data_IF_542662456861
#
_entry.id   IF_542662456861
#
_cell.length_a   1.000
_cell.length_b   1.000
_cell.length_c   1.000
_cell.angle_alpha   90.00
_cell.angle_beta   90.00
_cell.angle_gamma   90.00
#
_symmetry.space_group_name_H-M   'P 1'
#
loop_
_entity.id
_entity.type
_entity.pdbx_description
1 polymer ?
#
# COMPACT_ATOMS: atom_id res chain seq x y z
N UNK A 1 -3.69 -5.40 -23.41
CA UNK A 1 -3.54 -4.91 -21.96
C UNK A 1 -5.28 -5.10 -21.77
N UNK A 2 -5.44 -5.91 -20.65
CA UNK A 2 -6.69 -6.03 -19.68
C UNK A 2 -7.26 -5.04 -19.22
N UNK A 3 -8.74 -5.06 -19.03
CA UNK A 3 -8.93 -4.28 -17.73
C UNK A 3 -8.41 -4.09 -16.53
N UNK A 4 -8.06 -5.03 -15.94
CA UNK A 4 -7.68 -5.28 -14.74
C UNK A 4 -6.08 -4.51 -15.09
N UNK A 5 -5.22 -4.91 -16.12
CA UNK A 5 -3.96 -4.41 -16.22
C UNK A 5 -4.06 -2.85 -15.85
N UNK A 6 -5.39 -2.26 -16.87
CA UNK A 6 -5.60 -1.06 -16.40
C UNK A 6 -5.79 -0.48 -15.17
N UNK A 7 -6.46 -1.10 -14.43
CA UNK A 7 -6.88 -1.01 -13.32
C UNK A 7 -5.55 -0.88 -11.85
N UNK A 8 -5.07 -2.21 -12.21
CA UNK A 8 -3.51 -2.02 -11.18
C UNK A 8 -2.66 -0.96 -11.53
N UNK A 9 -2.57 -0.66 -12.89
CA UNK A 9 -1.74 0.18 -13.16
C UNK A 9 -2.34 1.81 -12.48
N UNK A 10 -3.35 2.06 -12.62
CA UNK A 10 -3.97 3.32 -12.10
C UNK A 10 -3.31 3.20 -10.64
N UNK A 11 -3.71 1.82 -9.83
CA UNK A 11 -3.90 1.78 -8.58
C UNK A 11 -2.37 1.90 -8.25
N UNK A 12 -1.47 1.51 -8.89
CA UNK A 12 0.28 1.46 -8.43
C UNK A 12 0.49 2.97 -8.57
N UNK A 13 -0.03 4.06 -9.85
CA UNK A 13 -0.17 5.19 -9.79
C UNK A 13 -0.35 5.96 -8.81
N UNK A 14 -1.46 5.80 -7.96
CA UNK A 14 -2.34 6.45 -7.44
C UNK A 14 -1.67 6.47 -6.34
N UNK A 15 -0.75 4.97 -5.57
CA UNK A 15 -0.27 4.74 -4.43
C UNK A 15 1.15 5.70 -4.80
N UNK A 16 2.05 5.93 -5.37
CA UNK A 16 2.91 6.73 -5.38
C UNK A 16 3.33 8.05 -4.69
N UNK A 17 4.20 7.75 -3.51
CA UNK A 17 4.05 8.74 -2.36
C UNK A 17 4.79 9.83 -2.40
N UNK A 18 5.31 10.18 -4.09
CA UNK A 18 5.78 11.38 -4.50
C UNK A 18 4.59 12.44 -5.25
N UNK A 19 3.33 11.95 -4.65
CA UNK A 19 2.37 12.96 -5.86
C UNK A 19 1.05 12.71 -5.04
N UNK A 20 0.34 14.28 -4.87
CA UNK A 20 -1.10 13.96 -3.99
C UNK A 20 -1.92 13.55 -5.07
N UNK A 21 -2.54 12.89 -4.64
CA UNK A 21 -3.41 12.24 -5.53
C UNK A 21 -5.31 11.72 -4.91
N UNK A 22 -6.20 12.15 -5.76
CA UNK A 22 -7.61 12.10 -5.31
C UNK A 22 -8.30 10.66 -6.35
N UNK A 23 -8.51 9.96 -5.72
CA UNK A 23 -9.19 8.82 -5.87
C UNK A 23 -10.56 8.97 -5.88
N UNK A 24 -11.20 8.33 -7.02
CA UNK A 24 -12.69 8.46 -6.91
C UNK A 24 -12.71 7.03 -7.96
N UNK A 25 -13.59 6.34 -7.16
CA UNK A 25 -13.54 5.02 -8.02
C UNK A 25 -15.08 4.31 -7.28
N UNK A 26 -15.65 3.57 -7.70
CA UNK A 26 -16.99 2.39 -7.37
C UNK A 26 -16.22 1.58 -5.85
N UNK A 27 -17.64 1.16 -5.08
CA UNK A 27 -16.88 0.37 -3.90
C UNK A 27 -16.93 -0.82 -4.33
N UNK A 28 -15.66 -1.68 -4.02
CA UNK A 28 -15.23 -3.12 -4.07
C UNK A 28 -14.15 -2.52 -4.66
N UNK A 29 -13.45 -1.58 -5.42
CA UNK A 29 -12.87 -0.98 -6.19
C UNK A 29 -11.31 -1.18 -5.43
N UNK A 30 -10.53 -1.57 -4.67
CA UNK A 30 -9.85 -1.88 -3.62
C UNK A 30 -8.99 -0.45 -3.41
N UNK A 31 -10.02 0.37 -3.11
CA UNK A 31 -9.29 1.74 -2.33
C UNK A 31 -8.51 1.71 -1.50
N UNK A 32 -8.90 0.45 -0.15
CA UNK A 32 -8.77 0.27 1.12
C UNK A 32 -7.08 -0.39 0.76
N UNK A 33 -6.99 -1.55 0.05
CA UNK A 33 -5.70 -1.78 -0.32
C UNK A 33 -4.83 -0.91 -1.18
N UNK A 34 -5.27 -0.06 -2.05
CA UNK A 34 -4.37 1.45 -2.85
C UNK A 34 -4.16 2.05 -1.12
N UNK A 35 -4.47 2.17 -0.34
CA UNK A 35 -4.72 2.81 0.60
C UNK A 35 -3.10 2.80 1.69
N UNK A 36 -3.06 1.21 1.82
CA UNK A 36 -1.98 0.61 2.70
C UNK A 36 -0.72 0.20 1.94
N UNK A 37 -1.01 -0.18 0.42
CA UNK A 37 -0.02 0.33 -0.51
C UNK A 37 0.73 1.93 -0.42
N UNK A 38 -0.43 2.71 -0.59
CA UNK A 38 0.85 4.09 0.02
C UNK A 38 0.92 4.06 1.28
N UNK A 39 0.62 4.16 1.99
CA UNK A 39 1.16 4.30 3.28
C UNK A 39 2.70 2.94 3.65
N UNK A 40 2.80 1.90 2.93
CA UNK A 40 3.93 0.75 2.80
C UNK A 40 5.08 1.78 2.25
N UNK A 41 4.23 2.27 0.76
CA UNK A 41 5.28 2.97 0.07
C UNK A 41 6.06 3.95 0.94
N UNK A 42 5.40 5.04 1.43
CA UNK A 42 5.82 6.12 2.13
C UNK A 42 6.64 5.88 3.19
N UNK A 43 6.23 4.56 4.11
CA UNK A 43 7.52 4.40 4.91
C UNK A 43 9.05 3.39 4.75
N UNK A 44 8.41 2.87 3.54
CA UNK A 44 9.97 2.75 2.66
C UNK A 44 10.60 3.01 1.94
N UNK A 45 10.00 4.44 1.54
CA UNK A 45 10.71 5.29 1.09
C UNK A 45 11.80 6.19 2.13
N UNK A 46 11.49 5.87 3.32
CA UNK A 46 11.97 6.22 4.94
C UNK A 46 11.55 7.41 5.21
N UNK A 47 10.08 7.32 5.28
CA UNK A 47 9.02 8.17 5.86
C UNK A 47 8.90 7.95 7.22
N UNK A 48 9.50 8.33 8.74
CA UNK A 48 9.00 7.24 9.66
C UNK A 48 7.56 7.82 9.87
N UNK A 49 7.17 6.43 10.79
CA UNK A 49 5.58 6.07 10.43
C UNK A 49 5.10 6.89 11.32
N UNK A 50 5.60 8.04 12.09
CA UNK A 50 4.83 8.80 13.42
C UNK A 50 4.58 10.35 12.36
N UNK A 51 5.03 10.38 11.01
CA UNK A 51 5.07 11.55 10.16
C UNK A 51 4.00 11.35 9.33
N UNK A 52 2.98 9.73 9.36
CA UNK A 52 2.11 10.16 8.40
C UNK A 52 0.70 9.66 9.23
N UNK A 53 -0.27 10.99 8.89
CA UNK A 53 -1.17 10.71 9.24
C UNK A 53 -2.77 9.84 8.53
N UNK A 54 -3.36 8.96 8.79
CA UNK A 54 -4.08 7.94 7.87
C UNK A 54 -5.76 8.25 8.55
N UNK A 55 -6.60 9.21 8.03
CA UNK A 55 -7.73 9.49 8.35
C UNK A 55 -9.19 8.93 7.91
N UNK A 56 -9.77 8.24 8.37
CA UNK A 56 -11.27 7.43 8.18
C UNK A 56 -12.71 8.26 8.95
N UNK A 57 -13.64 7.68 8.56
CA UNK A 57 -15.18 8.19 9.06
C UNK A 57 -15.60 7.10 10.12
N UNK A 58 -14.83 6.29 10.02
CA UNK A 58 -15.04 5.34 11.56
C UNK A 58 -13.81 4.88 12.56
N UNK A 59 -14.06 4.92 13.68
CA UNK A 59 -12.56 4.33 14.51
C UNK A 59 -12.33 2.65 13.85
N UNK A 60 -13.88 2.24 13.52
CA UNK A 60 -13.84 0.56 12.65
C UNK A 60 -12.81 0.69 11.87
N UNK A 61 -13.26 1.35 11.05
CA UNK A 61 -12.17 1.59 9.69
C UNK A 61 -10.47 1.33 9.68
N UNK A 62 -10.71 2.62 10.71
CA UNK A 62 -8.68 2.92 10.96
C UNK A 62 -8.18 1.79 12.06
N UNK A 63 -8.85 0.98 12.52
CA UNK A 63 -8.41 -0.24 13.12
C UNK A 63 -8.01 -1.28 12.69
N UNK A 64 -9.28 -1.51 11.21
CA UNK A 64 -8.99 -2.62 10.24
C UNK A 64 -7.71 -1.90 9.27
N UNK A 65 -7.59 -1.23 9.23
CA UNK A 65 -6.28 -0.29 8.41
C UNK A 65 -4.98 -0.38 9.35
N UNK A 66 -4.77 -0.41 10.61
CA UNK A 66 -4.14 -0.82 11.40
C UNK A 66 -3.45 -2.02 11.15
N UNK A 67 -5.03 -2.85 11.47
CA UNK A 67 -4.45 -4.39 11.52
C UNK A 67 -4.02 -5.04 10.31
N UNK A 68 -4.35 -4.32 9.22
CA UNK A 68 -3.81 -4.65 7.60
C UNK A 68 -2.68 -4.65 7.56
N UNK A 69 -1.92 -3.37 8.10
CA UNK A 69 -0.87 -2.81 8.01
C UNK A 69 0.18 -3.49 8.54
N UNK A 70 -0.32 -4.14 10.60
CA UNK A 70 0.56 -4.63 11.00
C UNK A 70 0.24 -6.12 10.82
N UNK A 71 -0.34 -7.21 10.11
CA UNK A 71 -0.32 -8.15 9.52
C UNK A 71 0.64 -8.18 8.89
N UNK A 72 1.31 -7.49 7.60
CA UNK A 72 1.40 -7.46 6.01
C UNK A 72 2.92 -7.36 6.65
N UNK A 73 3.48 -6.10 7.81
CA UNK A 73 4.60 -6.01 8.10
C UNK A 73 5.32 -7.32 8.79
N UNK A 74 4.18 -8.05 9.69
CA UNK A 74 4.50 -8.83 10.48
C UNK A 74 4.86 -10.33 9.32
N UNK A 75 4.09 -10.60 8.71
CA UNK A 75 4.49 -11.66 7.56
C UNK A 75 5.92 -11.41 6.65
N UNK A 76 6.24 -9.69 6.48
CA UNK A 76 7.28 -9.36 5.94
C UNK A 76 8.93 -10.06 6.41
N UNK A 77 8.51 -9.74 8.03
CA UNK A 77 9.36 -9.74 8.84
C UNK A 77 10.22 -11.28 8.97
N UNK A 78 9.23 -11.91 8.56
CA UNK A 78 9.54 -13.97 9.39
C UNK A 78 9.79 -14.14 7.31
N UNK A 79 9.57 -13.63 6.47
CA UNK A 79 9.32 -13.96 5.42
C UNK A 79 10.74 -14.66 4.58
N UNK A 80 11.27 -15.29 3.49
CA UNK A 80 12.20 -15.57 3.11
C UNK A 80 12.36 -14.27 1.90
N UNK A 81 13.65 -13.89 1.81
CA UNK A 81 14.38 -12.79 0.87
C UNK A 81 13.63 -12.88 -0.45
N UNK A 82 13.31 -14.13 -1.21
CA UNK A 82 12.99 -14.09 -2.59
C UNK A 82 11.46 -13.75 -2.10
N UNK A 83 10.82 -13.92 -1.49
CA UNK A 83 9.13 -13.70 -1.05
C UNK A 83 9.48 -12.17 -0.98
N UNK A 84 9.98 -11.94 0.02
CA UNK A 84 9.86 -10.24 0.38
C UNK A 84 10.13 -9.56 -0.72
N UNK A 85 11.11 -9.33 -1.59
CA UNK A 85 11.51 -8.96 -2.80
C UNK A 85 9.97 -9.48 -4.00
N UNK A 86 9.93 -10.49 -4.07
CA UNK A 86 8.70 -10.54 -4.82
C UNK A 86 7.50 -9.33 -4.38
N UNK A 87 7.27 -9.35 -3.26
CA UNK A 87 5.62 -8.35 -2.40
C UNK A 87 6.56 -7.12 -2.85
N UNK A 88 8.02 -6.73 -2.58
CA UNK A 88 8.49 -5.21 -2.41
C UNK A 88 8.04 -5.15 -4.04
N UNK A 89 8.75 -5.62 -5.00
CA UNK A 89 8.31 -5.68 -6.78
C UNK A 89 7.18 -5.11 -7.10
N UNK A 90 6.19 -6.08 -5.98
CA UNK A 90 4.47 -6.07 -7.13
C UNK A 90 4.26 -4.16 -5.83
N UNK A 91 4.74 -3.68 -5.25
CA UNK A 91 4.36 -2.10 -4.74
C UNK A 91 5.69 -1.01 -5.23
N UNK A 92 6.44 -1.88 -6.01
CA UNK A 92 7.02 -0.26 -7.06
C UNK A 92 8.22 -0.22 -6.08
N UNK A 93 8.74 -0.84 -5.21
CA UNK A 93 9.60 -0.56 -4.32
C UNK A 93 10.83 -1.45 -5.07
N UNK A 94 12.04 -0.75 -4.62
CA UNK A 94 13.34 -1.16 -5.15
C UNK A 94 13.88 -2.20 -3.97
N UNK A 95 13.86 -3.53 -4.51
CA UNK A 95 15.08 -4.69 -3.90
C UNK A 95 16.07 -4.39 -4.00
N UNK A 96 16.65 -5.06 -3.02
CA UNK A 96 18.57 -5.27 -2.99
C UNK A 96 18.86 -6.22 -3.31
N UNK A 97 18.82 -6.46 -4.71
CA UNK A 97 19.52 -7.26 -5.78
C UNK A 97 20.97 -7.12 -6.47
#
# INVERSE_FOLDING_TARGET
MTAIDIANHEQLKASNPKISAFVAASAGSGKTKLLTDRLLRLMLSGTPPEKILCLTYTKAAAAEMAIRLSRRLGEWAVSSDEHLDAELTKLDVPTTA
#
